data_IF_336968279253
#
_entry.id   IF_336968279253
#
_cell.length_a   1.000
_cell.length_b   1.000
_cell.length_c   1.000
_cell.angle_alpha   90.00
_cell.angle_beta   90.00
_cell.angle_gamma   90.00
#
_symmetry.space_group_name_H-M   'P 1'
#
loop_
_entity.id
_entity.type
_entity.pdbx_description
1 polymer ?
#
# COMPACT_ATOMS: atom_id res chain seq x y z
N UNK A 1 30.60 13.80 13.71
CA UNK A 1 29.87 13.87 12.99
C UNK A 1 28.61 15.12 12.48
N UNK A 2 29.15 16.65 12.72
CA UNK A 2 27.94 17.64 13.34
C UNK A 2 27.30 17.78 11.90
N UNK A 3 27.94 18.08 10.84
CA UNK A 3 27.30 17.79 9.46
C UNK A 3 26.48 17.04 9.14
N UNK A 4 26.35 15.59 9.31
CA UNK A 4 25.17 14.87 9.53
C UNK A 4 23.94 14.89 10.35
N UNK A 5 24.13 15.82 11.07
CA UNK A 5 23.19 15.98 11.97
C UNK A 5 21.92 16.17 11.72
N UNK A 6 21.53 17.07 10.85
CA UNK A 6 20.12 17.36 9.96
C UNK A 6 19.71 16.38 9.65
N UNK A 7 20.25 15.49 8.93
CA UNK A 7 20.10 14.39 7.70
C UNK A 7 19.58 13.43 9.27
N UNK A 8 20.42 13.09 9.71
CA UNK A 8 20.05 12.01 11.02
C UNK A 8 18.57 12.63 11.99
N UNK A 9 18.73 13.62 11.86
CA UNK A 9 17.21 14.20 12.72
C UNK A 9 16.17 14.21 11.76
N UNK A 10 15.74 13.37 10.55
CA UNK A 10 15.35 13.88 9.32
C UNK A 10 15.25 12.40 8.83
N UNK A 11 16.03 11.76 9.39
CA UNK A 11 15.66 9.54 9.07
C UNK A 11 15.12 9.80 10.62
N UNK A 12 14.96 9.82 11.66
CA UNK A 12 14.67 9.73 13.21
C UNK A 12 13.32 10.62 13.52
N UNK A 13 12.47 11.66 12.54
CA UNK A 13 12.06 11.96 12.44
C UNK A 13 10.42 12.22 13.52
N UNK A 14 10.16 12.00 14.54
CA UNK A 14 9.20 11.43 16.06
C UNK A 14 7.96 12.31 15.39
N UNK A 15 7.79 13.43 14.65
CA UNK A 15 6.83 14.34 13.94
C UNK A 15 6.29 14.19 12.87
N UNK A 16 7.07 12.84 12.21
CA UNK A 16 6.76 12.43 10.92
C UNK A 16 5.64 12.13 10.61
N UNK A 17 4.25 11.02 11.75
CA UNK A 17 2.72 10.62 11.42
C UNK A 17 2.11 12.31 11.53
N UNK A 18 2.23 13.13 12.48
CA UNK A 18 1.48 14.57 11.98
C UNK A 18 2.09 15.20 11.25
N UNK A 19 3.46 15.06 10.21
CA UNK A 19 3.72 16.23 9.05
C UNK A 19 2.90 15.60 8.08
N UNK A 20 2.83 14.02 8.24
CA UNK A 20 1.80 13.55 6.74
C UNK A 20 0.28 13.86 6.84
N UNK A 21 0.27 13.49 8.11
CA UNK A 21 -1.53 14.11 8.49
C UNK A 21 -1.96 15.05 7.57
N UNK A 22 -1.41 16.23 8.44
CA UNK A 22 -0.88 17.79 8.20
C UNK A 22 -0.51 17.79 6.69
N UNK A 23 -0.16 17.46 5.82
CA UNK A 23 0.45 17.87 4.35
C UNK A 23 -0.95 17.57 3.59
N UNK A 24 -1.59 18.47 3.10
CA UNK A 24 -2.64 18.27 2.01
C UNK A 24 -1.85 17.62 0.61
N UNK A 25 -0.96 18.07 0.08
CA UNK A 25 -0.20 17.51 -1.17
C UNK A 25 -0.64 15.56 -0.63
N UNK A 26 0.01 15.62 0.46
CA UNK A 26 -0.03 14.07 0.97
C UNK A 26 -1.66 13.42 0.43
N UNK A 27 -2.36 14.28 0.82
CA UNK A 27 -4.37 13.77 0.70
C UNK A 27 -4.65 14.15 -0.42
N UNK A 28 -3.68 14.89 -1.10
CA UNK A 28 -4.66 15.58 -2.43
C UNK A 28 -4.83 14.48 -3.54
N UNK A 29 -5.72 14.69 -4.80
CA UNK A 29 -5.64 13.58 -6.23
C UNK A 29 -6.65 14.60 -7.09
N UNK A 30 -6.38 13.99 -8.24
CA UNK A 30 -7.25 14.26 -8.86
C UNK A 30 -8.71 13.17 -8.92
N UNK A 31 -9.59 13.71 -9.69
CA UNK A 31 -11.04 12.99 -9.18
C UNK A 31 -11.54 12.93 -10.39
N UNK A 32 -10.93 11.19 -10.78
CA UNK A 32 -11.33 10.81 -12.01
C UNK A 32 -10.83 9.32 -11.76
N UNK A 33 -11.59 8.42 -12.44
CA UNK A 33 -11.11 6.66 -12.60
C UNK A 33 -9.93 6.71 -12.85
N UNK A 34 -8.99 5.93 -11.67
CA UNK A 34 -7.68 5.57 -11.64
C UNK A 34 -7.61 4.61 -11.16
N UNK A 35 -6.76 3.13 -11.75
CA UNK A 35 -5.90 2.39 -10.95
C UNK A 35 -5.18 2.54 -9.67
N UNK A 36 -5.51 2.02 -8.38
CA UNK A 36 -5.27 2.31 -7.19
C UNK A 36 -3.33 2.25 -7.12
N UNK A 37 -2.85 1.08 -8.28
CA UNK A 37 -1.82 1.10 -8.20
C UNK A 37 -0.74 2.11 -8.99
N UNK A 38 -1.99 3.08 -9.87
CA UNK A 38 -1.04 4.07 -10.34
C UNK A 38 -1.47 5.29 -9.05
N UNK A 39 -2.35 5.40 -8.50
CA UNK A 39 -2.42 6.24 -7.36
C UNK A 39 -1.27 6.14 -5.95
N UNK A 40 -0.92 4.63 -6.08
CA UNK A 40 0.06 4.60 -5.25
C UNK A 40 1.17 4.76 -5.49
N UNK A 41 1.99 5.05 -7.27
CA UNK A 41 2.70 5.38 -7.43
C UNK A 41 3.03 7.11 -7.55
N UNK A 42 1.81 7.41 -7.28
CA UNK A 42 1.74 9.20 -7.58
C UNK A 42 1.96 9.71 -6.16
N UNK A 43 1.79 8.56 -5.00
CA UNK A 43 1.46 9.19 -3.57
C UNK A 43 2.91 8.79 -3.60
N UNK A 44 3.79 7.71 -3.58
CA UNK A 44 5.03 7.37 -3.02
C UNK A 44 5.86 8.31 -3.48
N UNK A 45 6.11 9.13 -4.36
CA UNK A 45 6.87 10.17 -5.11
C UNK A 45 6.45 11.19 -4.28
N UNK A 46 4.99 11.58 -4.00
CA UNK A 46 4.81 12.66 -2.91
C UNK A 46 5.69 12.34 -1.88
N UNK A 47 5.19 11.08 -1.36
CA UNK A 47 5.86 10.75 0.34
C UNK A 47 7.48 11.00 0.12
N UNK A 48 8.00 10.63 -0.72
CA UNK A 48 9.63 10.64 -1.14
C UNK A 48 10.25 12.27 -0.96
N UNK A 49 9.51 12.97 -0.95
CA UNK A 49 9.64 14.93 -0.97
C UNK A 49 9.55 14.94 0.47
N UNK A 50 9.30 14.03 1.37
CA UNK A 50 8.86 14.26 2.70
C UNK A 50 9.60 13.28 3.94
N UNK A 51 9.82 11.91 3.19
CA UNK A 51 10.27 11.21 3.87
C UNK A 51 11.78 10.80 3.03
N UNK A 52 12.79 11.62 3.48
CA UNK A 52 14.26 11.02 2.86
C UNK A 52 14.71 10.04 2.87
N UNK A 53 14.39 8.93 3.79
CA UNK A 53 14.99 7.94 4.04
C UNK A 53 14.06 6.59 3.43
N UNK A 54 12.84 7.11 2.74
CA UNK A 54 12.01 6.10 1.87
C UNK A 54 12.96 5.45 1.07
N UNK A 55 12.70 3.79 0.65
CA UNK A 55 14.00 3.07 0.14
C UNK A 55 13.38 1.91 -0.45
N UNK A 56 13.58 1.44 -1.80
CA UNK A 56 12.75 0.03 -1.64
C UNK A 56 12.84 0.12 -3.61
N UNK A 57 11.42 -1.43 -4.09
CA UNK A 57 11.52 -1.41 -4.95
C UNK A 57 11.12 -2.76 -5.29
N UNK A 58 10.94 -3.40 -7.05
CA UNK A 58 10.18 -4.89 -7.30
C UNK A 58 11.44 -5.58 -8.05
N UNK A 59 10.31 -6.96 -7.52
CA UNK A 59 10.92 -8.03 -8.01
C UNK A 59 10.97 -7.84 -9.39
N UNK A 60 11.48 -7.17 -10.09
CA UNK A 60 11.61 -7.03 -11.61
C UNK A 60 10.31 -6.43 -12.10
N UNK A 61 9.84 -5.56 -11.66
CA UNK A 61 8.42 -5.73 -12.06
C UNK A 61 8.10 -3.72 -11.62
N UNK A 62 8.99 -3.16 -11.59
CA UNK A 62 8.77 -1.67 -10.71
C UNK A 62 7.64 -0.88 -12.10
N UNK A 63 7.90 -1.14 -13.51
CA UNK A 63 6.89 -0.28 -13.69
C UNK A 63 5.41 -0.32 -14.11
N UNK A 64 5.42 -1.55 -13.55
CA UNK A 64 4.34 -2.19 -13.38
C UNK A 64 3.41 -2.16 -12.14
N UNK A 65 3.99 -2.23 -11.13
CA UNK A 65 3.67 -1.83 -10.09
C UNK A 65 3.70 -0.24 -9.29
N UNK A 66 4.29 0.35 -10.46
CA UNK A 66 4.63 1.69 -10.21
C UNK A 66 5.41 2.35 -9.35
N UNK A 67 6.49 1.24 -8.91
CA UNK A 67 7.05 1.40 -7.49
C UNK A 67 8.66 2.82 -8.04
N UNK A 68 8.59 2.93 -8.88
CA UNK A 68 9.99 3.92 -8.92
C UNK A 68 10.17 5.09 -8.32
N UNK A 69 10.88 5.38 -7.63
CA UNK A 69 10.91 7.10 -7.03
C UNK A 69 11.98 7.73 -7.78
N UNK A 70 11.17 8.64 -8.78
CA UNK A 70 11.37 9.45 -9.66
C UNK A 70 12.83 9.99 -9.35
N UNK A 71 13.80 10.14 -10.27
CA UNK A 71 14.97 11.05 -9.86
C UNK A 71 15.90 10.80 -8.99
N UNK A 72 15.63 9.47 -8.45
CA UNK A 72 16.44 9.13 -7.10
C UNK A 72 18.04 8.39 -7.64
N UNK A 73 17.94 8.06 -8.68
CA UNK A 73 18.34 6.70 -9.34
C UNK A 73 18.55 5.35 -8.49
N UNK A 74 18.87 4.47 -9.19
CA UNK A 74 19.18 2.95 -9.03
C UNK A 74 20.40 2.82 -7.72
N UNK A 75 20.05 2.24 -7.03
CA UNK A 75 21.25 1.87 -5.76
C UNK A 75 22.01 0.27 -6.57
N UNK A 76 22.58 0.50 -6.70
CA UNK A 76 24.12 -0.17 -7.30
C UNK A 76 25.13 -0.43 -7.04
N UNK A 77 26.51 -1.34 -6.90
CA UNK A 77 27.73 -1.46 -6.60
C UNK A 77 28.83 -0.04 -6.98
N UNK A 78 28.04 0.60 -8.44
CA UNK A 78 28.46 1.86 -8.86
C UNK A 78 28.18 3.15 -8.24
N UNK A 79 27.18 2.68 -7.68
CA UNK A 79 26.42 4.51 -7.01
C UNK A 79 25.52 3.81 -5.73
N UNK A 80 26.11 4.27 -4.43
CA UNK A 80 25.18 3.35 -3.48
C UNK A 80 24.15 5.16 -3.19
N UNK A 81 24.07 5.90 -3.41
CA UNK A 81 23.19 7.20 -2.97
C UNK A 81 21.76 6.71 -4.05
N UNK A 82 21.48 6.31 -5.01
CA UNK A 82 20.37 5.70 -5.23
C UNK A 82 19.39 5.17 -4.49
N UNK A 83 17.73 4.94 -4.73
CA UNK A 83 16.91 4.74 -3.64
C UNK A 83 16.10 3.81 -4.23
N UNK A 84 16.25 3.33 -5.88
CA UNK A 84 15.55 2.40 -6.47
C UNK A 84 16.78 1.11 -6.41
N UNK A 85 15.84 -0.02 -5.62
CA UNK A 85 16.34 -1.21 -5.18
C UNK A 85 15.87 -2.45 -6.79
N UNK A 86 16.20 -3.16 -7.34
CA UNK A 86 16.35 -4.01 -8.61
C UNK A 86 17.00 -5.16 -7.70
N UNK A 87 15.73 -6.11 -7.46
CA UNK A 87 15.64 -7.13 -6.62
C UNK A 87 15.76 -8.45 -7.52
N UNK A 88 15.43 -8.17 -8.60
CA UNK A 88 15.00 -9.31 -10.29
C UNK A 88 13.67 -10.25 -9.22
N UNK A 89 13.59 -11.67 -10.12
CA UNK A 89 12.77 -12.67 -9.95
C UNK A 89 12.68 -12.81 -8.62
N UNK A 90 12.96 -12.49 -7.27
CA UNK A 90 13.44 -13.03 -6.29
C UNK A 90 12.46 -12.47 -5.12
N UNK A 91 11.27 -13.05 -5.32
CA UNK A 91 10.65 -12.28 -4.28
C UNK A 91 10.70 -13.05 -2.38
N UNK A 92 11.37 -13.88 -2.41
CA UNK A 92 11.99 -14.57 -1.34
C UNK A 92 12.76 -13.58 -0.38
N UNK A 93 13.73 -13.65 -1.58
CA UNK A 93 15.18 -12.83 -1.14
C UNK A 93 14.60 -11.14 -0.70
N UNK A 94 13.69 -10.81 -1.56
CA UNK A 94 13.53 -9.33 -1.86
C UNK A 94 12.73 -9.11 -0.68
N UNK A 95 11.94 -10.14 0.39
CA UNK A 95 11.16 -9.78 1.44
C UNK A 95 12.35 -9.87 2.85
N UNK A 96 13.12 -10.60 2.46
CA UNK A 96 14.48 -11.14 3.54
C UNK A 96 15.28 -9.77 3.50
N UNK A 97 15.55 -9.25 2.57
CA UNK A 97 16.51 -7.78 2.70
C UNK A 97 15.63 -6.72 2.90
N UNK A 98 14.27 -6.32 2.74
CA UNK A 98 13.19 -5.43 3.37
C UNK A 98 13.45 -5.87 4.64
N UNK A 99 13.14 -7.27 5.25
CA UNK A 99 13.40 -7.12 6.67
C UNK A 99 14.36 -6.71 7.78
N UNK A 100 15.63 -6.90 6.85
CA UNK A 100 17.19 -6.47 7.16
C UNK A 100 17.36 -5.21 7.01
N UNK A 101 16.63 -4.92 6.33
CA UNK A 101 16.78 -2.97 6.39
C UNK A 101 16.03 -2.46 7.40
N UNK A 102 14.76 -2.84 7.71
CA UNK A 102 14.39 -2.25 8.60
C UNK A 102 14.72 -2.38 10.16
N UNK A 103 15.41 -3.89 10.36
CA UNK A 103 15.90 -4.43 11.72
C UNK A 103 17.56 -3.44 11.80
N UNK A 104 18.13 -3.07 10.46
CA UNK A 104 18.94 -2.02 10.57
C UNK A 104 18.84 -1.01 11.05
N UNK A 105 17.79 -0.49 10.68
CA UNK A 105 17.17 1.10 11.13
C UNK A 105 18.12 2.10 9.77
N UNK A 106 17.23 3.09 10.14
CA UNK A 106 17.54 4.64 9.52
C UNK A 106 16.80 4.86 7.99
N UNK A 107 15.84 3.35 7.55
CA UNK A 107 15.65 3.90 5.93
C UNK A 107 14.12 3.28 6.12
N UNK A 108 13.14 3.66 5.68
CA UNK A 108 11.77 3.46 5.69
C UNK A 108 12.03 2.16 4.64
N UNK A 109 12.15 0.95 4.39
CA UNK A 109 12.01 0.14 3.05
C UNK A 109 10.56 -0.48 2.58
N UNK A 110 10.26 -0.22 1.05
CA UNK A 110 9.14 -1.24 1.09
C UNK A 110 9.61 -2.23 -0.46
N UNK A 111 9.07 -3.35 -0.31
CA UNK A 111 9.28 -4.43 -1.53
C UNK A 111 7.60 -4.55 -2.11
N UNK A 112 8.12 -4.64 -3.51
CA UNK A 112 6.55 -4.73 -4.24
C UNK A 112 7.00 -5.87 -5.41
N UNK A 113 5.54 -6.36 -5.76
CA UNK A 113 5.65 -7.72 -6.97
C UNK A 113 4.06 -7.51 -7.05
N UNK A 114 3.95 -8.43 -8.12
CA UNK A 114 2.17 -8.20 -8.45
C UNK A 114 1.53 -9.24 -7.03
N UNK A 115 0.34 -8.93 -6.90
CA UNK A 115 0.02 -10.00 -5.79
C UNK A 115 -0.39 -11.04 -5.78
N UNK A 116 -0.13 -12.04 -6.65
CA UNK A 116 -0.44 -13.50 -7.17
C UNK A 116 1.29 -13.83 -6.16
N UNK A 117 2.23 -13.80 -6.75
CA UNK A 117 3.66 -13.83 -6.19
C UNK A 117 3.48 -13.22 -4.62
N UNK A 118 2.77 -13.17 -3.68
CA UNK A 118 2.63 -12.90 -2.89
C UNK A 118 2.93 -14.46 -1.82
N UNK A 119 2.73 -15.91 -2.99
CA UNK A 119 2.87 -16.66 -2.51
C UNK A 119 4.48 -17.13 -2.82
N UNK A 120 4.90 -16.92 -3.00
CA UNK A 120 6.14 -16.66 -2.83
C UNK A 120 7.31 -15.68 -1.52
N UNK A 121 6.07 -14.78 -1.28
CA UNK A 121 6.66 -13.45 -0.18
C UNK A 121 6.29 -14.90 1.15
N UNK A 122 5.32 -15.07 0.77
CA UNK A 122 4.40 -15.31 2.72
C UNK A 122 5.70 -16.17 3.21
N UNK A 123 6.71 -16.96 3.72
CA UNK A 123 7.35 -17.61 4.55
C UNK A 123 8.18 -16.09 5.35
N UNK A 124 8.95 -15.01 4.54
CA UNK A 124 9.33 -14.43 4.86
C UNK A 124 8.44 -13.57 5.66
N UNK A 125 7.45 -13.25 5.24
CA UNK A 125 6.37 -11.49 5.37
C UNK A 125 5.70 -12.71 6.80
N UNK A 126 5.60 -13.86 7.06
CA UNK A 126 5.46 -14.19 8.10
C UNK A 126 6.30 -14.57 9.25
N UNK A 127 7.51 -13.84 8.54
CA UNK A 127 8.99 -13.33 9.82
C UNK A 127 8.28 -12.52 10.24
N UNK A 128 8.03 -11.39 9.45
CA UNK A 128 7.99 -9.20 9.48
C UNK A 128 7.02 -9.39 10.64
N UNK A 129 6.02 -10.85 10.59
CA UNK A 129 4.87 -10.63 11.89
C UNK A 129 5.84 -10.94 13.11
N UNK A 130 6.02 -12.13 13.45
CA UNK A 130 6.95 -12.55 14.50
C UNK A 130 7.49 -11.75 14.86
N UNK A 131 8.93 -10.90 13.85
CA UNK A 131 9.55 -10.05 14.47
C UNK A 131 9.34 -8.54 14.63
N UNK A 132 7.63 -8.56 14.48
CA UNK A 132 7.01 -7.18 14.38
C UNK A 132 7.69 -6.01 13.90
N UNK A 133 8.67 -6.20 12.77
CA UNK A 133 9.43 -5.66 11.92
C UNK A 133 7.89 -5.21 10.67
N UNK A 134 7.94 -3.65 10.61
CA UNK A 134 6.94 -2.94 10.02
C UNK A 134 7.52 -2.46 8.29
N UNK A 135 7.40 -3.62 7.74
CA UNK A 135 7.82 -3.66 6.57
C UNK A 135 6.38 -3.57 5.26
N UNK A 136 6.90 -2.43 4.64
CA UNK A 136 5.56 -2.04 3.42
C UNK A 136 6.08 -3.27 2.41
N UNK A 137 5.02 -3.45 1.87
CA UNK A 137 4.95 -4.52 0.73
C UNK A 137 3.37 -3.52 -0.39
N UNK A 138 3.96 -3.74 -1.85
CA UNK A 138 3.32 -2.74 -2.38
C UNK A 138 2.92 -3.89 -3.42
N UNK A 139 1.50 -4.72 -3.11
CA UNK A 139 1.38 -5.89 -4.10
C UNK A 139 0.24 -4.71 -5.03
N UNK A 140 0.46 -5.20 -6.12
CA UNK A 140 -0.17 -5.00 -7.52
C UNK A 140 -1.18 -6.12 -7.96
N UNK A 141 -1.87 -5.82 -9.19
CA UNK A 141 -2.89 -7.11 -10.32
C UNK A 141 -3.47 -7.56 -9.26
N UNK A 142 -4.82 -7.21 -8.06
CA UNK A 142 -4.99 -7.94 -6.87
C UNK A 142 -6.28 -8.65 -6.89
N UNK A 143 -6.77 -8.49 -7.99
CA UNK A 143 -7.71 -9.74 -8.37
C UNK A 143 -7.95 -10.03 -9.96
N UNK A 144 -8.83 -10.85 -10.67
CA UNK A 144 -9.22 -11.43 -11.41
C UNK A 144 -9.72 -10.18 -12.60
N UNK A 145 -9.77 -8.98 -12.20
CA UNK A 145 -9.37 -7.36 -12.90
C UNK A 145 -7.86 -7.51 -13.66
N UNK A 146 -7.47 -7.78 -13.78
CA UNK A 146 -5.84 -8.45 -14.32
C UNK A 146 -6.26 -8.32 -15.83
N UNK A 147 -6.76 -9.22 -16.30
CA UNK A 147 -7.51 -9.20 -17.31
C UNK A 147 -6.68 -10.41 -18.65
N UNK A 148 -6.06 -9.84 -19.10
CA UNK A 148 -5.36 -10.60 -19.99
C UNK A 148 -4.19 -11.63 -19.67
N UNK A 149 -3.54 -11.04 -19.08
CA UNK A 149 -2.53 -11.63 -17.56
C UNK A 149 -2.88 -13.29 -17.55
N UNK A 150 -4.15 -13.15 -17.52
CA UNK A 150 -4.94 -14.70 -17.43
C UNK A 150 -4.55 -15.10 -15.99
N UNK A 151 -5.03 -16.92 -15.36
CA UNK A 151 -5.12 -17.46 -14.68
C UNK A 151 -3.84 -17.64 -13.59
N UNK A 152 -2.77 -17.77 -14.47
CA UNK A 152 -1.47 -17.89 -13.77
C UNK A 152 -1.17 -16.07 -12.69
N UNK A 153 -1.20 -15.32 -13.38
CA UNK A 153 -1.99 -14.23 -12.53
C UNK A 153 -2.71 -13.22 -11.69
N UNK A 154 -3.86 -14.34 -11.85
CA UNK A 154 -5.18 -14.14 -10.94
C UNK A 154 -4.84 -14.33 -9.74
N UNK A 155 -5.03 -13.87 -8.61
CA UNK A 155 -5.05 -14.03 -7.22
C UNK A 155 -6.28 -14.26 -6.61
N UNK A 156 -6.47 -15.52 -6.04
CA UNK A 156 -7.82 -15.50 -5.42
C UNK A 156 -8.01 -16.01 -3.68
N UNK A 157 -6.66 -16.85 -3.56
CA UNK A 157 -6.82 -16.95 -1.82
C UNK A 157 -5.61 -16.28 -1.44
N UNK A 158 -4.93 -15.60 -1.79
CA UNK A 158 -3.90 -14.80 -1.45
C UNK A 158 -4.18 -13.34 -0.29
N UNK A 159 -5.53 -13.47 -1.11
CA UNK A 159 -6.35 -12.09 0.03
C UNK A 159 -6.54 -12.48 1.32
N UNK A 160 -7.35 -14.17 1.48
CA UNK A 160 -7.42 -14.87 2.52
C UNK A 160 -6.50 -15.36 3.33
N UNK A 161 -5.28 -15.58 2.81
CA UNK A 161 -4.38 -16.08 3.47
C UNK A 161 -3.64 -14.72 4.40
N UNK A 162 -3.40 -13.54 3.92
CA UNK A 162 -2.89 -12.40 4.22
C UNK A 162 -3.36 -12.03 5.24
N UNK A 163 -4.88 -11.93 5.04
CA UNK A 163 -5.82 -11.62 6.04
C UNK A 163 -5.67 -12.80 7.64
N UNK A 164 -5.24 -13.76 7.42
CA UNK A 164 -5.44 -15.15 8.13
C UNK A 164 -3.99 -14.80 8.57
N UNK A 165 -2.76 -13.95 8.58
CA UNK A 165 -1.81 -13.74 9.29
C UNK A 165 -1.84 -13.04 10.51
N UNK A 166 -1.47 -13.22 11.57
CA UNK A 166 -1.18 -12.72 12.83
C UNK A 166 -0.56 -11.29 12.39
N UNK A 167 -1.15 -10.12 13.24
CA UNK A 167 0.03 -8.85 13.14
C UNK A 167 0.94 -8.62 11.81
N UNK A 168 -0.61 -8.83 10.86
CA UNK A 168 0.05 -7.99 9.63
C UNK A 168 -1.54 -7.56 8.97
N UNK A 169 -0.91 -6.50 8.63
CA UNK A 169 -2.31 -5.41 7.33
C UNK A 169 -2.26 -5.62 7.04
N UNK A 170 -3.30 -5.41 6.26
CA UNK A 170 -4.04 -5.73 4.59
C UNK A 170 -4.77 -4.40 4.77
N UNK A 171 -4.50 -3.72 3.48
CA UNK A 171 -5.16 -2.89 2.99
C UNK A 171 -5.10 -3.12 1.65
N UNK A 172 -6.97 -3.03 1.19
CA UNK A 172 -7.25 -3.08 -0.29
C UNK A 172 -8.24 -1.78 -0.67
N UNK A 173 -7.32 -0.59 -1.14
CA UNK A 173 -8.26 0.44 -1.01
C UNK A 173 -8.88 0.32 -2.14
N UNK A 174 -10.09 1.20 -2.54
CA UNK A 174 -11.16 1.46 -3.23
C UNK A 174 -10.66 2.81 -4.05
N UNK A 175 -10.30 3.28 -3.85
CA UNK A 175 -9.78 4.69 -4.57
C UNK A 175 -9.10 5.10 -3.97
N UNK A 176 -8.88 6.92 -4.15
CA UNK A 176 -7.19 7.80 -3.94
C UNK A 176 -7.26 8.16 -2.33
N UNK A 177 -8.25 8.35 -2.06
CA UNK A 177 -8.39 8.87 -0.57
C UNK A 177 -7.83 7.51 0.46
N UNK A 178 -8.57 6.22 -0.15
CA UNK A 178 -8.36 5.10 0.83
C UNK A 178 -7.04 4.68 0.61
N UNK A 179 -6.18 4.91 -0.56
CA UNK A 179 -4.52 4.38 -1.31
C UNK A 179 -3.72 5.69 0.06
N UNK A 180 -4.04 6.84 -0.21
CA UNK A 180 -3.63 7.35 0.75
C UNK A 180 -3.35 7.43 2.29
N UNK A 181 -4.60 6.66 2.57
CA UNK A 181 -5.04 6.21 4.37
C UNK A 181 -4.12 5.08 4.27
N UNK A 182 -3.61 3.89 3.49
CA UNK A 182 -3.16 2.99 3.24
C UNK A 182 -1.54 3.31 3.54
N UNK A 183 -0.98 4.12 2.85
CA UNK A 183 0.28 4.70 2.81
C UNK A 183 0.25 5.50 4.09
N UNK A 184 -0.40 6.12 4.38
CA UNK A 184 -0.41 6.79 5.71
C UNK A 184 -0.17 5.67 7.19
N UNK A 185 -0.92 4.49 7.28
CA UNK A 185 -1.13 3.55 7.88
C UNK A 185 0.29 2.67 8.06
N UNK A 186 0.83 2.32 6.47
CA UNK A 186 2.12 1.90 6.13
C UNK A 186 3.32 2.08 6.98
N UNK A 187 3.62 3.59 6.44
CA UNK A 187 4.98 4.30 7.33
C UNK A 187 4.56 4.64 8.24
N UNK A 188 3.58 5.00 9.07
CA UNK A 188 3.47 5.83 10.36
C UNK A 188 3.53 3.62 11.50
N UNK A 189 3.57 2.44 10.78
CA UNK A 189 3.26 1.96 11.61
C UNK A 189 4.79 1.21 12.35
N UNK A 190 4.99 1.25 13.63
CA UNK A 190 6.39 0.97 13.67
C UNK A 190 6.45 -0.78 14.59
N UNK A 191 5.48 -1.46 14.16
CA UNK A 191 5.54 -3.11 14.75
C UNK A 191 5.16 -3.90 13.98
N UNK A 192 4.21 -3.63 13.01
CA UNK A 192 3.19 -4.13 12.00
C UNK A 192 3.53 -4.07 10.58
N UNK A 193 3.42 -5.22 9.83
CA UNK A 193 4.15 -4.69 8.40
C UNK A 193 2.73 -4.43 7.38
N UNK A 194 2.35 -3.85 6.43
CA UNK A 194 1.17 -3.47 5.99
C UNK A 194 1.91 -3.87 4.33
N UNK A 195 0.61 -4.53 4.14
CA UNK A 195 0.41 -5.09 2.39
C UNK A 195 -0.47 -3.67 2.42
N UNK A 196 -0.48 -3.35 1.05
CA UNK A 196 -1.52 -2.29 -0.13
C UNK A 196 -1.66 -3.42 -0.80
N UNK A 197 -2.98 -3.66 -1.12
CA UNK A 197 -3.34 -4.42 -2.00
C UNK A 197 -3.92 -3.95 -3.25
N UNK A 198 -3.76 -3.39 -4.08
CA UNK A 198 -3.73 -2.81 -5.19
C UNK A 198 -4.24 -2.89 -6.64
N UNK A 199 -5.40 -2.46 -7.32
CA UNK A 199 -5.73 -2.90 -8.39
C UNK A 199 -5.14 -2.23 -9.73
N UNK A 200 -5.04 -3.25 -10.98
CA UNK A 200 -4.26 -3.21 -12.37
C UNK A 200 -5.77 -1.83 -12.93
N UNK A 201 -6.78 -2.42 -12.93
CA UNK A 201 -8.17 -1.67 -13.56
C UNK A 201 -8.33 -0.08 -12.91
N UNK A 202 -9.16 0.57 -13.43
CA UNK A 202 -9.11 1.76 -12.98
C UNK A 202 -10.92 1.52 -12.07
N UNK A 203 -10.54 2.48 -11.24
CA UNK A 203 -12.17 2.58 -9.99
C UNK A 203 -12.23 3.87 -10.04
N UNK A 204 -13.05 3.97 -9.99
CA UNK A 204 -14.29 5.70 -8.95
C UNK A 204 -13.61 5.99 -8.37
N UNK A 205 -13.86 7.27 -7.66
CA UNK A 205 -13.64 8.23 -6.66
C UNK A 205 -14.90 7.99 -6.07
N UNK A 206 -14.97 7.61 -4.78
CA UNK A 206 -16.46 7.49 -3.92
C UNK A 206 -16.96 8.65 -3.00
N UNK A 207 -18.00 9.20 -3.04
CA UNK A 207 -17.67 10.35 -1.64
C UNK A 207 -17.84 10.02 -0.40
N UNK A 208 -18.41 9.05 -0.17
CA UNK A 208 -18.03 8.39 0.95
C UNK A 208 -16.63 7.70 1.73
N UNK A 209 -15.93 7.39 0.98
CA UNK A 209 -14.42 7.61 1.67
C UNK A 209 -13.54 8.42 2.08
N UNK A 210 -12.88 8.44 2.66
CA UNK A 210 -12.16 9.12 3.39
C UNK A 210 -10.84 8.80 4.26
N UNK A 211 -10.05 9.75 5.34
CA UNK A 211 -8.93 9.32 5.95
C UNK A 211 -9.71 8.57 7.14
N UNK A 212 -10.76 8.27 7.41
CA UNK A 212 -11.50 7.14 8.27
C UNK A 212 -10.82 5.81 7.93
N UNK A 213 -10.30 5.43 7.01
CA UNK A 213 -10.30 4.17 6.36
C UNK A 213 -8.41 3.82 7.29
N UNK A 214 -8.13 4.69 7.95
CA UNK A 214 -7.13 4.27 8.67
C UNK A 214 -7.48 3.72 10.08
N UNK A 215 -8.65 3.66 10.18
CA UNK A 215 -9.19 2.23 11.26
C UNK A 215 -9.80 1.14 10.86
N UNK A 216 -9.18 0.36 9.86
CA UNK A 216 -9.66 -0.27 9.35
C UNK A 216 -10.99 -0.87 8.95
N UNK A 217 -12.32 -0.27 9.70
CA UNK A 217 -13.59 -0.05 8.75
C UNK A 217 -14.13 0.45 9.25
N UNK A 218 -14.83 1.57 8.17
CA UNK A 218 -15.65 2.42 8.59
C UNK A 218 -17.14 2.87 7.87
N UNK A 219 -17.86 3.71 8.00
CA UNK A 219 -18.89 3.60 7.22
C UNK A 219 -19.34 4.93 6.09
N UNK A 220 -19.03 3.76 4.41
CA UNK A 220 -18.96 4.67 3.51
C UNK A 220 -20.31 5.28 3.20
N UNK A 221 -21.74 4.42 3.55
CA UNK A 221 -22.95 5.01 2.93
C UNK A 221 -23.51 4.26 3.55
N UNK A 222 -24.50 5.07 4.92
CA UNK A 222 -25.22 5.36 6.23
C UNK A 222 -26.45 4.80 5.19
N UNK A 223 -27.25 3.82 6.19
CA UNK A 223 -28.67 4.26 6.22
C UNK A 223 -29.52 5.43 6.16
N UNK A 224 -30.65 5.29 5.65
CA UNK A 224 -31.62 6.30 6.87
C UNK A 224 -32.29 5.70 7.94
N UNK A 225 -32.86 4.80 8.43
CA UNK A 225 -32.86 4.07 9.56
C UNK A 225 -31.91 4.66 10.73
N UNK A 226 -32.37 4.06 12.20
CA UNK A 226 -31.75 3.96 13.21
C UNK A 226 -30.63 2.65 12.80
N UNK A 227 -31.74 2.26 13.15
CA UNK A 227 -31.27 0.40 12.69
C UNK A 227 -31.57 -0.33 11.06
N UNK A 228 -30.34 -0.85 10.61
CA UNK A 228 -30.06 -1.13 9.22
C UNK A 228 -30.53 -2.27 8.84
N UNK A 229 -31.39 -2.31 8.11
CA UNK A 229 -31.93 -4.06 7.63
C UNK A 229 -30.82 -4.89 7.27
N UNK A 230 -29.88 -4.36 6.63
CA UNK A 230 -28.81 -5.12 6.16
C UNK A 230 -27.68 -4.34 5.92
N UNK A 231 -26.10 -5.09 6.30
CA UNK A 231 -24.82 -4.54 5.76
C UNK A 231 -24.51 -5.12 5.23
N UNK A 232 -23.67 -4.29 4.13
CA UNK A 232 -23.09 -4.92 3.25
C UNK A 232 -21.57 -4.31 3.38
N UNK A 233 -20.14 -5.11 3.67
CA UNK A 233 -19.10 -5.05 3.86
C UNK A 233 -18.34 -5.67 2.29
N UNK A 234 -17.41 -4.28 2.20
CA UNK A 234 -16.58 -4.39 1.04
C UNK A 234 -15.36 -3.71 0.85
N UNK A 235 -14.63 -4.12 0.25
CA UNK A 235 -13.08 -3.46 -0.19
C UNK A 235 -12.65 -3.50 -1.44
N UNK A 236 -11.58 -2.38 -1.64
CA UNK A 236 -11.28 -2.42 -2.97
C UNK A 236 -12.22 -2.32 -4.45
N UNK A 237 -12.05 -2.76 -5.36
CA UNK A 237 -12.89 -2.86 -6.30
C UNK A 237 -14.49 -3.25 -6.01
N UNK A 238 -14.78 -4.04 -5.06
CA UNK A 238 -15.86 -4.61 -4.58
C UNK A 238 -16.71 -3.26 -4.42
N UNK A 239 -15.82 -2.03 -3.74
CA UNK A 239 -16.97 -0.87 -2.87
C UNK A 239 -17.63 -0.36 -3.62
N UNK A 240 -17.35 -0.57 -5.08
CA UNK A 240 -18.21 0.72 -6.28
C UNK A 240 -19.36 -0.23 -6.29
N UNK A 241 -19.59 -1.56 -6.30
CA UNK A 241 -20.51 -2.27 -6.36
C UNK A 241 -21.32 -2.51 -5.25
N UNK A 242 -21.08 -2.46 -4.11
CA UNK A 242 -21.34 -2.43 -3.12
C UNK A 242 -22.57 -1.08 -2.89
N UNK A 243 -21.63 0.00 -3.14
CA UNK A 243 -22.65 1.20 -3.36
C UNK A 243 -23.66 1.35 -4.11
N UNK A 244 -23.49 0.60 -5.36
CA UNK A 244 -24.58 0.59 -6.21
C UNK A 244 -25.72 -0.62 -5.96
N UNK A 245 -25.35 -1.81 -5.66
CA UNK A 245 -26.06 -2.62 -4.78
C UNK A 245 -27.48 -1.70 -3.72
N UNK A 246 -26.22 -1.07 -3.14
CA UNK A 246 -27.12 -0.19 -2.20
C UNK A 246 -28.61 0.19 -2.54
N UNK A 247 -27.71 1.10 -3.87
CA UNK A 247 -28.84 2.05 -4.96
C UNK A 247 -29.92 1.09 -5.16
N UNK A 248 -29.82 -0.24 -5.43
CA UNK A 248 -30.70 -1.09 -6.01
C UNK A 248 -31.86 -1.45 -5.29
N UNK A 249 -31.14 -2.05 -4.15
CA UNK A 249 -32.16 -2.57 -2.85
C UNK A 249 -32.75 -1.66 -2.33
N UNK A 250 -32.53 0.08 -2.37
CA UNK A 250 -33.26 1.02 -1.81
C UNK A 250 -34.35 0.99 -2.71
N UNK A 251 -34.51 0.64 -3.96
CA UNK A 251 -36.09 1.01 -4.87
C UNK A 251 -36.78 0.32 -5.12
N UNK A 252 -36.24 -1.27 -4.26
CA UNK A 252 -37.30 -2.15 -4.58
C UNK A 252 -37.92 -2.25 -2.78
N UNK A 253 -37.82 -1.52 -2.29
CA UNK A 253 -38.01 -1.24 -0.73
C UNK A 253 -37.48 -1.81 0.44
#
# INVERSE_FOLDING_TARGET
>A
YPEMKELWDQYHDKDLPKKLWDNEEFWSYEDKPQATRNLSGELLNKINKVVPNLFGGSADLAPSNKTNLKGEGDFSKADYSGKNLHFGVREQAMTAIGNGLVLHGGVIPYVATFFVFSDYMKPIARLSSLMKVPLIYVLTHDSIGVGEDGPTHEPIEQLAMLRAQPNFHVFRPADAKETAAAWYSAITSEKTPTALVLTRQNLPQLAGTGRDAVKGAYIVADSAKETPDAIIIATGSELSLAVEAKKLLLKDG
#
